data_IF_542339491696
#
_entry.id   IF_542339491696
#
_cell.length_a   1.000
_cell.length_b   1.000
_cell.length_c   1.000
_cell.angle_alpha   90.00
_cell.angle_beta   90.00
_cell.angle_gamma   90.00
#
_symmetry.space_group_name_H-M   'P 1'
#
loop_
_entity.id
_entity.type
_entity.pdbx_description
1 polymer ?
#
# COMPACT_ATOMS: atom_id res chain seq x y z
N UNK A 1 3.00 11.71 -17.10
CA UNK A 1 1.79 10.61 -16.63
C UNK A 1 1.66 10.54 -15.64
N UNK A 2 0.77 9.95 -15.44
CA UNK A 2 0.29 9.84 -14.34
C UNK A 2 1.14 8.28 -13.27
N UNK A 3 1.49 8.80 -12.15
CA UNK A 3 2.12 7.77 -11.07
C UNK A 3 1.13 7.00 -11.25
N UNK A 4 1.27 5.67 -10.65
CA UNK A 4 0.02 4.47 -10.66
C UNK A 4 0.44 4.05 -9.37
N UNK A 5 -0.80 3.81 -8.35
CA UNK A 5 -0.42 3.46 -7.21
C UNK A 5 -1.58 2.44 -6.84
N UNK A 6 -1.27 1.41 -6.33
CA UNK A 6 -2.21 0.15 -6.09
C UNK A 6 -2.21 0.46 -4.52
N UNK A 7 -3.64 0.39 -4.23
CA UNK A 7 -4.36 0.04 -2.73
C UNK A 7 -4.87 -1.20 -2.70
N UNK A 8 -4.29 -1.80 -1.53
CA UNK A 8 -4.41 -2.87 -1.54
C UNK A 8 -5.09 -2.56 0.44
N UNK A 9 -7.03 -2.82 0.35
CA UNK A 9 -7.34 -2.26 1.33
C UNK A 9 -8.99 -3.34 1.56
N UNK A 10 -9.22 -3.61 2.39
CA UNK A 10 -10.88 -4.22 2.02
C UNK A 10 -12.24 -3.65 2.90
N UNK A 11 -11.33 -2.48 3.59
CA UNK A 11 -12.73 -1.51 3.87
C UNK A 11 -13.00 -0.56 3.18
N UNK A 12 -14.20 -0.15 2.76
CA UNK A 12 -14.92 0.65 1.71
C UNK A 12 -14.66 1.89 1.92
N UNK A 13 -15.10 2.80 3.03
CA UNK A 13 -14.99 3.65 3.68
C UNK A 13 -13.58 4.29 3.29
N UNK A 14 -12.49 3.48 3.93
CA UNK A 14 -11.20 3.67 3.65
C UNK A 14 -10.90 3.95 2.20
N UNK A 15 -11.05 2.72 1.20
CA UNK A 15 -10.48 2.77 -0.43
C UNK A 15 -11.37 3.84 -0.84
N UNK A 16 -12.57 4.22 -0.75
CA UNK A 16 -12.94 5.35 -1.22
C UNK A 16 -12.83 7.32 -0.77
N UNK A 17 -12.13 6.81 0.63
CA UNK A 17 -11.27 7.95 1.25
C UNK A 17 -10.27 8.37 0.33
N UNK A 18 -9.23 7.21 0.07
CA UNK A 18 -7.77 6.84 -0.27
C UNK A 18 -8.13 7.51 -1.83
N UNK A 19 -8.97 6.46 -2.57
CA UNK A 19 -9.12 6.45 -4.27
C UNK A 19 -9.41 8.14 -4.68
N UNK A 20 -10.46 8.64 -3.88
CA UNK A 20 -10.37 10.14 -4.15
C UNK A 20 -9.61 11.17 -3.82
N UNK A 21 -8.73 11.17 -2.63
CA UNK A 21 -8.01 11.60 -2.46
C UNK A 21 -6.66 11.64 -3.23
N UNK A 22 -6.15 10.82 -3.52
CA UNK A 22 -5.35 10.54 -4.17
C UNK A 22 -5.37 10.67 -5.88
N UNK A 23 -6.96 10.59 -6.24
CA UNK A 23 -6.85 10.79 -7.63
C UNK A 23 -6.72 12.07 -8.39
N UNK A 24 -7.60 13.46 -7.04
CA UNK A 24 -7.51 14.31 -7.10
C UNK A 24 -6.41 14.92 -7.57
N UNK A 25 -5.04 13.87 -6.78
CA UNK A 25 -3.80 14.90 -6.96
C UNK A 25 -3.07 14.54 -7.99
N UNK A 26 -3.57 13.68 -9.17
CA UNK A 26 -3.46 13.21 -10.37
C UNK A 26 -3.04 11.64 -10.25
N UNK A 27 -3.08 10.83 -8.77
CA UNK A 27 -2.62 9.48 -9.36
C UNK A 27 -3.32 8.81 -9.85
N UNK A 28 -3.08 7.95 -10.71
CA UNK A 28 -4.25 7.02 -11.24
C UNK A 28 -4.16 5.47 -10.25
N UNK A 29 -4.98 5.16 -9.37
CA UNK A 29 -5.58 4.47 -8.50
C UNK A 29 -6.09 2.90 -8.86
N UNK A 30 -5.32 2.53 -8.19
CA UNK A 30 -5.78 0.60 -8.98
C UNK A 30 -6.08 -0.16 -7.81
N UNK A 31 -7.13 -0.65 -7.34
CA UNK A 31 -7.91 -1.08 -5.67
C UNK A 31 -8.03 -2.94 -6.04
N UNK A 32 -7.53 -3.61 -4.64
CA UNK A 32 -7.54 -4.80 -4.68
C UNK A 32 -7.92 -4.81 -2.65
N UNK A 33 -9.31 -5.97 -3.03
CA UNK A 33 -9.47 -5.92 -1.38
C UNK A 33 -9.31 -6.90 -0.44
N UNK A 34 -8.09 -7.74 -0.85
CA UNK A 34 -7.39 -8.67 -0.10
C UNK A 34 -5.86 -9.02 -0.77
N UNK A 35 -5.22 -9.61 0.09
CA UNK A 35 -3.79 -9.83 0.06
C UNK A 35 -3.82 -10.60 -1.43
N UNK A 36 -4.38 -11.78 -1.57
CA UNK A 36 -4.18 -12.43 -2.63
C UNK A 36 -4.67 -11.60 -3.80
N UNK A 37 -5.95 -11.09 -4.45
CA UNK A 37 -5.71 -10.20 -4.91
C UNK A 37 -4.88 -8.77 -5.46
N UNK A 38 -4.49 -8.55 -4.16
CA UNK A 38 -3.14 -7.48 -4.34
C UNK A 38 -1.63 -7.81 -4.69
N UNK A 39 -1.28 -9.33 -4.87
CA UNK A 39 -0.08 -9.82 -5.36
C UNK A 39 -0.89 -10.10 -6.36
N UNK A 40 -1.86 -10.74 -7.16
CA UNK A 40 -2.05 -11.11 -8.41
C UNK A 40 -2.27 -9.90 -9.32
N UNK A 41 -2.80 -8.65 -9.00
CA UNK A 41 -2.58 -7.27 -9.08
C UNK A 41 -1.13 -6.81 -9.93
N UNK A 42 -0.32 -7.31 -8.78
CA UNK A 42 1.10 -6.25 -8.96
C UNK A 42 1.59 -7.29 -9.78
N UNK A 43 1.47 -9.02 -9.89
CA UNK A 43 2.11 -9.48 -10.64
C UNK A 43 1.79 -9.42 -12.07
N UNK A 44 0.40 -9.07 -12.17
CA UNK A 44 -0.17 -8.91 -13.73
C UNK A 44 0.69 -7.72 -14.63
N UNK A 45 0.38 -6.48 -13.36
CA UNK A 45 0.42 -5.06 -14.01
C UNK A 45 1.65 -4.66 -14.97
N UNK A 46 1.68 -4.03 -15.75
CA UNK A 46 2.84 -3.96 -16.79
C UNK A 46 2.19 -2.36 -17.32
N UNK A 47 2.89 -1.34 -17.38
CA UNK A 47 3.98 -1.09 -15.67
C UNK A 47 3.62 -1.30 -14.63
N UNK A 48 4.28 -1.75 -14.16
CA UNK A 48 4.51 -2.07 -12.47
C UNK A 48 4.04 -0.62 -11.65
N UNK A 49 3.26 -0.74 -10.24
CA UNK A 49 2.96 0.44 -9.91
C UNK A 49 3.35 1.13 -9.24
N UNK A 50 4.00 2.16 -9.13
CA UNK A 50 5.29 3.00 -8.76
C UNK A 50 5.05 2.73 -6.86
N UNK A 51 3.94 2.67 -6.58
CA UNK A 51 4.07 2.82 -5.29
C UNK A 51 2.33 1.85 -4.37
N UNK A 52 2.94 1.02 -3.38
CA UNK A 52 1.72 -0.07 -3.13
C UNK A 52 1.10 1.04 -1.26
N UNK A 53 -0.03 0.89 -1.40
CA UNK A 53 -0.47 0.98 0.20
C UNK A 53 -0.98 0.20 0.37
N UNK A 54 -0.68 -0.60 1.34
CA UNK A 54 -1.26 -2.24 1.59
C UNK A 54 -1.24 -2.38 3.10
N UNK A 55 -2.98 -2.10 3.27
CA UNK A 55 -3.43 -2.95 4.97
C UNK A 55 -2.64 -4.06 5.30
N UNK A 56 -2.54 -4.38 6.13
CA UNK A 56 -1.59 -4.97 6.93
C UNK A 56 -3.13 -6.50 7.55
N UNK A 57 -3.80 -6.29 8.32
CA UNK A 57 -4.56 -7.28 8.46
C UNK A 57 -6.40 -6.84 7.21
N UNK A 58 -6.11 -8.37 6.67
CA UNK A 58 -7.40 -8.51 5.23
C UNK A 58 -7.53 -9.81 5.47
N UNK A 59 -8.46 -9.99 4.87
CA UNK A 59 -9.08 -11.61 5.04
C UNK A 59 -7.99 -12.32 3.74
N UNK A 60 -8.08 -13.69 3.82
CA UNK A 60 -7.01 -14.85 3.01
C UNK A 60 -6.26 -14.60 2.97
N UNK A 61 -5.08 -13.30 2.54
CA UNK A 61 -3.74 -13.07 2.70
C UNK A 61 -3.74 -11.71 3.31
N UNK A 62 -2.93 -11.72 4.43
CA UNK A 62 -2.45 -10.09 4.89
C UNK A 62 -1.39 -9.73 4.41
N UNK A 63 -1.39 -8.35 4.84
CA UNK A 63 -0.11 -7.65 3.80
C UNK A 63 1.23 -7.50 4.40
N UNK A 64 1.37 -8.34 5.31
CA UNK A 64 2.95 -8.84 5.86
C UNK A 64 3.45 -10.28 4.83
N UNK A 65 2.09 -10.99 4.37
CA UNK A 65 2.34 -12.28 3.36
C UNK A 65 2.38 -11.80 1.84
N UNK A 66 1.51 -10.59 1.39
CA UNK A 66 2.13 -9.71 0.40
C UNK A 66 3.79 -9.93 0.21
N UNK A 67 3.83 -8.67 1.34
CA UNK A 67 5.46 -8.60 1.47
C UNK A 67 6.87 -9.57 1.41
N UNK A 68 6.18 -10.73 2.67
CA UNK A 68 7.04 -11.48 1.73
C UNK A 68 7.29 -12.16 0.62
N UNK A 69 6.04 -12.22 0.04
CA UNK A 69 6.05 -13.15 -1.36
C UNK A 69 6.74 -11.84 -2.82
N UNK A 70 6.60 -10.74 -2.37
CA UNK A 70 7.13 -9.65 -2.59
C UNK A 70 8.66 -9.80 -2.95
N UNK A 71 9.37 -9.94 -2.05
CA UNK A 71 10.49 -10.34 -1.55
C UNK A 71 11.39 -10.88 -2.57
N UNK A 72 10.40 -12.04 -2.46
CA UNK A 72 11.32 -13.07 -3.79
C UNK A 72 11.34 -12.70 -5.34
N UNK A 73 10.66 -11.74 -5.66
CA UNK A 73 10.50 -11.40 -6.98
C UNK A 73 11.40 -9.49 -7.32
N UNK A 74 12.12 -10.16 -7.60
CA UNK A 74 13.42 -8.31 -8.42
C UNK A 74 12.60 -8.13 -8.67
N UNK A 75 11.24 -7.76 -9.23
CA UNK A 75 10.32 -6.58 -9.87
C UNK A 75 9.88 -6.50 -8.95
N UNK A 76 8.93 -6.88 -8.28
CA UNK A 76 8.71 -6.42 -6.80
C UNK A 76 8.87 -6.10 -5.62
N UNK A 77 10.18 -6.64 -5.75
CA UNK A 77 10.78 -6.20 -4.22
C UNK A 77 11.05 -4.28 -4.11
N UNK A 78 11.36 -4.23 -5.56
CA UNK A 78 11.72 -2.69 -5.72
C UNK A 78 10.90 -1.66 -5.29
N UNK A 79 9.39 -2.18 -5.46
CA UNK A 79 8.48 -1.20 -5.47
C UNK A 79 8.34 -0.65 -3.87
N UNK A 80 8.19 0.72 -3.64
CA UNK A 80 8.24 0.86 -2.29
C UNK A 80 6.63 0.70 -1.94
N UNK A 81 6.53 0.63 -0.37
CA UNK A 81 5.75 0.07 0.70
C UNK A 81 4.78 0.88 1.36
N UNK A 82 4.00 1.25 1.40
CA UNK A 82 3.33 1.96 2.81
C UNK A 82 2.68 1.04 3.29
N UNK A 83 2.52 0.85 4.54
CA UNK A 83 2.06 0.14 5.42
C UNK A 83 0.85 0.51 5.91
N UNK A 84 -0.27 -0.05 6.05
CA UNK A 84 -1.34 0.65 7.14
C UNK A 84 -2.06 -0.23 8.16
N UNK A 85 -1.74 -0.20 8.78
CA UNK A 85 -1.75 -0.51 10.47
C UNK A 85 -2.58 0.06 11.51
N UNK A 86 -3.65 -1.19 11.90
CA UNK A 86 -4.81 -0.44 12.61
C UNK A 86 -4.63 0.13 14.32
N UNK A 87 -3.38 0.02 14.94
CA UNK A 87 -2.73 -0.14 15.71
C UNK A 87 -0.95 0.67 15.63
N UNK A 88 -0.87 0.45 15.10
CA UNK A 88 0.72 1.28 15.09
C UNK A 88 1.64 0.80 16.25
N UNK A 89 1.13 -0.57 16.76
CA UNK A 89 2.53 -1.35 17.89
C UNK A 89 3.29 -1.13 16.98
N UNK A 90 4.56 -1.42 18.09
CA UNK A 90 6.03 -1.72 17.57
C UNK A 90 6.50 -2.57 16.96
N UNK A 91 5.82 -3.49 17.66
CA UNK A 91 6.01 -5.21 16.94
C UNK A 91 5.59 -5.19 15.22
N UNK A 92 4.94 -4.15 15.06
CA UNK A 92 4.12 -4.49 13.71
C UNK A 92 4.99 -3.48 13.06
N UNK A 93 5.35 -2.27 12.93
CA UNK A 93 5.91 -1.53 12.44
C UNK A 93 7.24 -1.93 12.28
N UNK A 94 7.72 -2.40 13.32
CA UNK A 94 9.56 -3.46 12.88
C UNK A 94 9.39 -4.65 11.94
N UNK A 95 8.64 -5.31 11.65
CA UNK A 95 8.29 -6.29 11.10
C UNK A 95 7.86 -5.32 9.75
N UNK A 96 7.41 -4.49 9.90
CA UNK A 96 6.83 -3.80 8.59
C UNK A 96 8.11 -3.16 7.63
N UNK A 97 9.03 -2.67 8.89
CA UNK A 97 10.44 -1.98 8.48
C UNK A 97 10.96 -3.27 7.57
N UNK A 98 11.39 -4.05 8.66
CA UNK A 98 11.97 -5.61 8.21
C UNK A 98 11.94 -6.33 6.79
N UNK A 99 10.60 -6.23 6.72
CA UNK A 99 10.41 -6.15 5.32
C UNK A 99 10.76 -5.35 4.04
N UNK A 100 10.73 -4.34 4.36
CA UNK A 100 10.95 -3.41 3.39
C UNK A 100 10.16 -1.89 2.81
N UNK A 101 9.35 -2.02 4.32
CA UNK A 101 8.09 -0.72 3.65
C UNK A 101 9.40 0.32 3.85
N UNK A 102 8.90 1.28 3.52
CA UNK A 102 9.38 2.51 3.26
C UNK A 102 8.60 3.48 4.63
N UNK A 103 7.43 3.01 4.86
CA UNK A 103 6.53 3.97 5.66
C UNK A 103 5.80 3.44 6.54
N UNK A 104 5.16 3.84 7.16
CA UNK A 104 3.24 3.59 7.54
C UNK A 104 2.52 4.55 7.82
N UNK A 105 1.13 4.11 8.16
CA UNK A 105 -0.01 5.07 8.30
C UNK A 105 -0.57 4.08 9.13
N UNK A 106 -1.64 4.94 10.17
CA UNK A 106 -1.87 4.16 11.83
C UNK A 106 -3.50 4.72 11.01
N UNK A 107 -4.39 3.96 10.95
CA UNK A 107 -6.00 3.79 10.71
C UNK A 107 -6.47 5.14 11.40
N UNK A 108 -6.24 5.08 12.19
CA UNK A 108 -7.23 5.61 13.26
C UNK A 108 -6.56 7.16 13.92
N UNK A 109 -5.23 7.58 13.35
CA UNK A 109 -4.68 8.74 13.30
C UNK A 109 -4.44 9.52 12.44
N UNK A 110 -4.57 8.88 11.24
CA UNK A 110 -3.57 9.59 9.95
C UNK A 110 -4.83 10.50 9.51
N UNK A 111 -4.83 11.71 8.95
CA UNK A 111 -6.04 12.41 7.55
C UNK A 111 -5.34 12.49 6.40
N UNK A 112 -6.09 12.43 5.09
CA UNK A 112 -5.79 12.34 4.40
C UNK A 112 -5.05 13.41 3.84
N UNK A 113 -4.20 14.70 4.32
CA UNK A 113 -3.06 15.43 4.19
C UNK A 113 -1.44 13.97 4.63
N UNK A 114 -2.17 13.45 5.29
CA UNK A 114 -0.98 13.04 6.39
C UNK A 114 -0.53 11.60 4.91
N UNK A 115 -1.50 10.74 4.49
CA UNK A 115 -1.49 10.26 3.12
C UNK A 115 -0.60 10.62 2.14
N UNK A 116 -1.14 11.92 1.25
CA UNK A 116 -0.59 12.67 0.40
C UNK A 116 0.76 12.92 0.56
N UNK A 117 1.11 13.08 1.85
CA UNK A 117 2.51 13.78 2.46
C UNK A 117 3.44 12.95 2.02
N UNK A 118 2.98 11.55 2.58
CA UNK A 118 3.80 10.21 2.55
C UNK A 118 3.99 9.22 0.98
N UNK A 119 2.75 10.02 0.34
CA UNK A 119 3.16 9.32 -1.28
C UNK A 119 4.35 10.27 -1.78
N UNK A 120 3.50 11.46 -1.84
CA UNK A 120 5.00 12.30 -2.63
C UNK A 120 6.29 12.50 -2.12
N UNK A 121 6.59 12.13 -0.83
CA UNK A 121 7.79 11.77 -0.18
C UNK A 121 8.24 10.75 -1.17
N UNK A 122 7.52 9.53 -1.36
CA UNK A 122 8.38 8.50 -2.26
C UNK A 122 8.42 8.14 -3.67
N UNK A 123 7.30 9.16 -4.58
CA UNK A 123 7.53 8.94 -5.65
C UNK A 123 7.35 10.24 -6.54
N UNK A 124 6.67 11.47 -5.62
CA UNK A 124 6.46 12.74 -5.92
C UNK A 124 5.15 12.70 -6.52
#
# INVERSE_FOLDING_TARGET
MAKKILLVEDEEIMIDLLQKKLSREGYEVFVARDGEEGLKKVREMDPKPDLILLDIVMPKMGGFEVMEEMAKDEKLKKIPVIVISNSGQPVELDRAKKLGAKDWLIKTEFDPKEVLEKVKKQIG
#
